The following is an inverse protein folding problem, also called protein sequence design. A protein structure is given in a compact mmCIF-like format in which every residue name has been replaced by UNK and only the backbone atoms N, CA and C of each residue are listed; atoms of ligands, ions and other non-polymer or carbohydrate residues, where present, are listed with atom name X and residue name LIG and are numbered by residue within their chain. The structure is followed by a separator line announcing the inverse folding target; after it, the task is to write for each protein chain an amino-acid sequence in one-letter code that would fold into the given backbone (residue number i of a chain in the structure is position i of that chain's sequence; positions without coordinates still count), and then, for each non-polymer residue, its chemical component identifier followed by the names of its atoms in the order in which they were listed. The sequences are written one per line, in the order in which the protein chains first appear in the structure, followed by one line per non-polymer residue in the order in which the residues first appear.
data_IF_032276066103
#
_entry.id   IF_032276066103
#
_cell.length_a   1.000
_cell.length_b   1.000
_cell.length_c   1.000
_cell.angle_alpha   90.00
_cell.angle_beta   90.00
_cell.angle_gamma   90.00
#
_symmetry.space_group_name_H-M   'P 1'
#
loop_
_entity.id
_entity.type
_entity.pdbx_description
1 polymer ?
#
# COMPACT_ATOMS: atom_id res chain seq x y z
N UNK A 1 18.91 1.56 4.32
CA UNK A 1 17.88 3.40 4.63
C UNK A 1 17.78 3.65 3.75
N UNK A 2 16.35 4.50 4.01
CA UNK A 2 15.84 5.84 3.74
C UNK A 2 15.76 6.96 4.45
N UNK A 3 16.08 8.41 4.47
CA UNK A 3 15.73 9.39 4.71
C UNK A 3 15.43 10.59 3.53
N UNK A 4 14.06 11.37 4.07
CA UNK A 4 13.76 12.23 3.17
C UNK A 4 15.14 13.64 3.48
N UNK A 5 15.21 14.18 2.36
CA UNK A 5 15.64 15.42 2.36
C UNK A 5 15.71 16.87 2.72
N UNK A 6 16.06 16.85 4.15
CA UNK A 6 15.64 18.14 4.61
C UNK A 6 15.20 18.91 4.35
N UNK A 7 14.04 19.97 4.47
CA UNK A 7 13.47 21.27 3.74
C UNK A 7 14.70 22.36 4.46
N UNK A 8 15.30 22.55 5.10
CA UNK A 8 15.97 23.81 5.22
C UNK A 8 17.48 23.19 5.60
N UNK A 9 18.29 24.28 5.24
CA UNK A 9 19.82 24.01 5.37
C UNK A 9 20.40 23.77 6.46
N UNK A 10 21.20 22.66 7.05
CA UNK A 10 21.49 22.25 8.21
C UNK A 10 20.42 21.57 9.54
N UNK A 11 19.89 21.40 8.87
CA UNK A 11 18.60 20.35 9.54
C UNK A 11 19.06 18.66 9.25
N UNK A 12 19.37 17.44 10.14
CA UNK A 12 19.40 15.99 10.04
C UNK A 12 18.64 15.95 8.75
N UNK A 13 19.00 14.64 7.77
CA UNK A 13 17.90 14.35 6.84
C UNK A 13 17.07 13.27 7.85
N UNK A 14 15.95 13.46 7.86
CA UNK A 14 15.24 12.53 8.77
C UNK A 14 14.94 10.77 8.35
N UNK A 15 15.46 9.93 9.05
CA UNK A 15 15.86 8.72 8.72
C UNK A 15 14.67 8.22 9.19
N UNK A 16 13.54 7.56 7.68
CA UNK A 16 12.69 7.00 7.82
C UNK A 16 12.65 5.80 7.70
N UNK A 17 13.65 4.57 7.02
CA UNK A 17 13.26 3.27 6.80
C UNK A 17 15.02 3.18 7.38
N UNK A 18 15.65 2.04 7.81
CA UNK A 18 16.31 1.96 8.84
C UNK A 18 16.95 0.33 8.18
N UNK A 19 18.12 -0.45 8.20
CA UNK A 19 18.24 -1.06 7.84
C UNK A 19 17.13 -2.33 7.17
N UNK A 20 15.98 -1.86 6.05
CA UNK A 20 15.49 -2.35 5.29
C UNK A 20 16.00 -3.03 4.49
N UNK A 21 15.38 -4.75 4.71
CA UNK A 21 15.87 -5.74 3.66
C UNK A 21 14.43 -6.43 3.21
N UNK A 22 14.21 -6.59 2.20
CA UNK A 22 13.09 -7.38 2.09
C UNK A 22 13.31 -8.87 0.83
N UNK A 23 13.26 -9.82 0.86
CA UNK A 23 12.96 -11.03 -0.21
C UNK A 23 11.88 -11.32 -0.41
N UNK A 24 11.13 -11.27 -1.23
CA UNK A 24 9.98 -12.04 -1.86
C UNK A 24 10.22 -12.53 -3.25
N UNK A 25 9.47 -14.05 -3.45
CA UNK A 25 9.73 -14.83 -4.79
C UNK A 25 8.33 -14.73 -5.45
N UNK A 26 8.07 -14.79 -6.56
CA UNK A 26 7.49 -14.71 -7.42
C UNK A 26 6.05 -15.12 -7.02
N UNK A 27 4.94 -15.04 -6.97
CA UNK A 27 4.01 -15.30 -6.52
C UNK A 27 3.83 -15.23 -4.82
N UNK A 28 4.39 -14.73 -4.31
CA UNK A 28 4.64 -14.24 -2.99
C UNK A 28 3.23 -13.20 -2.57
N UNK A 29 2.92 -13.38 -1.86
CA UNK A 29 1.48 -12.40 -1.09
C UNK A 29 2.27 -11.89 0.69
N UNK A 30 2.60 -10.65 0.58
CA UNK A 30 2.80 -10.69 1.59
C UNK A 30 2.43 -9.02 2.16
N UNK A 31 1.95 -9.09 3.51
CA UNK A 31 1.22 -8.32 4.29
C UNK A 31 2.25 -7.69 4.99
N UNK A 32 1.98 -6.38 5.03
CA UNK A 32 3.01 -5.11 5.45
C UNK A 32 2.45 -4.97 6.65
N UNK A 33 2.88 -5.04 8.11
CA UNK A 33 1.97 -4.77 9.14
C UNK A 33 3.59 -3.53 10.11
N UNK A 34 2.68 -3.20 11.17
CA UNK A 34 3.24 -1.76 11.61
C UNK A 34 2.31 -0.69 12.32
N UNK A 35 2.96 -0.02 13.06
CA UNK A 35 2.08 0.88 13.16
C UNK A 35 1.65 2.29 12.55
N UNK A 36 1.16 3.29 12.99
CA UNK A 36 1.10 4.49 12.26
C UNK A 36 2.58 4.96 12.04
N UNK A 37 2.70 5.90 11.17
CA UNK A 37 4.41 6.50 11.25
C UNK A 37 5.36 5.61 11.20
N UNK A 38 5.12 4.04 10.74
CA UNK A 38 6.07 3.41 10.85
C UNK A 38 6.98 3.38 9.14
N UNK A 39 6.54 4.06 8.75
CA UNK A 39 7.10 3.95 6.86
C UNK A 39 6.89 3.33 6.26
N UNK A 40 5.53 2.43 6.17
CA UNK A 40 4.97 1.25 5.55
C UNK A 40 4.46 2.38 4.18
N UNK A 41 4.10 3.52 3.94
CA UNK A 41 3.73 3.89 3.02
C UNK A 41 5.11 4.59 2.15
N UNK A 42 5.77 5.16 2.90
CA UNK A 42 7.43 5.38 2.49
C UNK A 42 7.80 4.44 1.94
N UNK A 43 8.08 2.80 2.43
CA UNK A 43 8.69 1.65 1.58
C UNK A 43 8.03 1.43 0.31
N UNK A 44 6.10 1.75 0.53
CA UNK A 44 5.77 1.15 -0.82
C UNK A 44 6.23 2.49 -1.98
N UNK A 45 6.22 3.41 -1.56
CA UNK A 45 6.34 4.52 -2.50
C UNK A 45 7.79 4.18 -2.99
N UNK A 46 8.80 4.25 -1.82
CA UNK A 46 10.11 3.89 -2.71
C UNK A 46 10.27 2.12 -3.59
N UNK A 47 9.81 1.18 -2.94
CA UNK A 47 9.30 0.07 -3.98
C UNK A 47 8.55 0.89 -5.28
N UNK A 48 7.71 1.61 -5.01
CA UNK A 48 7.33 2.20 -6.34
C UNK A 48 8.34 3.01 -7.53
N UNK A 49 9.70 2.87 -7.14
CA UNK A 49 10.49 4.23 -7.93
C UNK A 49 9.77 5.88 -7.66
N UNK A 50 8.91 6.18 -6.84
CA UNK A 50 8.23 7.37 -6.43
C UNK A 50 9.14 8.17 -5.17
N UNK A 51 10.01 7.74 -5.03
CA UNK A 51 11.12 8.35 -4.44
C UNK A 51 12.27 7.88 -4.67
N UNK A 52 13.63 8.75 -4.84
CA UNK A 52 15.08 8.51 -5.27
C UNK A 52 15.59 7.95 -4.44
N UNK A 53 16.31 6.67 -3.94
CA UNK A 53 17.21 6.65 -2.98
C UNK A 53 18.39 6.87 -3.84
N UNK A 54 19.49 7.13 -2.72
CA UNK A 54 21.10 7.17 -2.75
C UNK A 54 21.72 6.01 -3.04
N UNK A 55 22.05 5.92 -4.64
CA UNK A 55 23.14 4.72 -5.27
C UNK A 55 22.20 3.56 -6.10
N UNK A 56 22.35 2.50 -5.95
CA UNK A 56 21.53 1.14 -6.13
C UNK A 56 21.24 0.32 -4.99
N UNK A 57 20.51 0.92 -3.94
CA UNK A 57 20.32 0.39 -2.92
C UNK A 57 19.30 -0.42 -2.99
N UNK A 58 18.08 0.16 -3.58
CA UNK A 58 16.40 -0.22 -4.11
C UNK A 58 16.50 -0.75 -5.34
N UNK A 59 16.67 -2.39 -5.53
CA UNK A 59 16.37 -3.12 -6.26
C UNK A 59 15.01 -3.73 -6.56
N UNK A 60 13.91 -3.52 -7.64
CA UNK A 60 12.99 -4.66 -7.64
C UNK A 60 13.13 -5.28 -9.00
N UNK A 61 12.51 -6.46 -8.65
CA UNK A 61 13.20 -7.58 -9.69
C UNK A 61 14.19 -7.35 -10.24
N UNK A 62 15.43 -7.08 -9.84
CA UNK A 62 16.73 -6.95 -9.97
C UNK A 62 17.28 -6.04 -10.48
N UNK A 63 16.62 -5.01 -10.92
CA UNK A 63 16.62 -3.47 -11.33
C UNK A 63 16.62 -1.94 -10.44
N UNK A 64 17.33 -1.21 -10.62
CA UNK A 64 16.82 -0.20 -9.79
C UNK A 64 15.43 0.36 -9.90
N UNK A 65 14.89 0.08 -9.02
CA UNK A 65 13.56 0.39 -8.46
C UNK A 65 13.19 1.98 -9.25
N UNK A 66 14.12 3.07 -8.99
CA UNK A 66 13.64 4.73 -9.64
C UNK A 66 13.95 4.61 -11.23
N UNK A 67 15.69 4.28 -11.46
CA UNK A 67 15.87 4.70 -12.73
C UNK A 67 15.33 3.87 -14.02
N UNK A 68 14.94 2.61 -13.37
CA UNK A 68 14.19 1.44 -14.63
C UNK A 68 12.98 1.78 -14.71
N UNK A 69 12.60 2.68 -15.89
CA UNK A 69 11.51 3.08 -16.02
C UNK A 69 10.93 2.08 -16.87
N UNK A 70 10.92 0.63 -17.47
CA UNK A 70 10.77 -0.30 -17.76
C UNK A 70 9.92 -1.30 -16.40
N UNK A 71 10.46 -0.51 -15.29
CA UNK A 71 9.33 -1.03 -14.16
C UNK A 71 7.95 -1.03 -14.10
N UNK A 72 7.82 0.52 -14.58
CA UNK A 72 6.11 1.11 -14.94
C UNK A 72 5.59 0.54 -15.47
N UNK A 73 6.01 -0.79 -16.78
CA UNK A 73 4.97 -1.22 -17.33
C UNK A 73 4.06 -2.47 -16.47
N UNK A 74 5.50 -3.07 -15.56
CA UNK A 74 5.20 -4.40 -14.76
C UNK A 74 4.31 -3.93 -13.58
N UNK A 75 4.62 -3.03 -13.10
CA UNK A 75 4.49 -2.96 -11.34
C UNK A 75 3.69 -1.77 -11.25
N UNK A 76 2.44 -2.19 -10.47
CA UNK A 76 1.16 -1.06 -10.28
C UNK A 76 1.71 -0.64 -8.68
N UNK A 77 1.61 0.50 -8.38
CA UNK A 77 1.10 1.22 -7.38
C UNK A 77 -0.22 1.69 -6.77
N UNK A 78 -1.02 1.76 -5.95
CA UNK A 78 -2.48 2.34 -5.86
C UNK A 78 -2.46 2.81 -3.95
N UNK A 79 -2.61 3.70 -4.05
CA UNK A 79 -2.24 4.35 -2.71
C UNK A 79 -4.20 5.21 -2.17
N UNK A 80 -4.01 5.76 -0.76
CA UNK A 80 -5.24 6.24 -0.48
C UNK A 80 -5.56 7.75 -1.16
N UNK A 81 -4.55 8.17 -1.99
CA UNK A 81 -4.49 9.89 -2.13
C UNK A 81 -4.65 9.91 -4.05
N UNK A 82 -5.27 8.89 -4.67
CA UNK A 82 -5.32 9.04 -5.72
C UNK A 82 -6.78 9.86 -6.29
N UNK A 83 -6.86 10.79 -7.26
CA UNK A 83 -7.97 11.37 -6.95
C UNK A 83 -8.01 12.97 -6.50
N UNK A 84 -7.40 12.72 -5.26
CA UNK A 84 -7.33 13.45 -4.59
C UNK A 84 -6.50 14.89 -5.35
N UNK A 85 -5.40 14.44 -5.52
CA UNK A 85 -4.20 15.87 -6.26
C UNK A 85 -5.13 16.13 -7.22
N UNK A 86 -5.65 17.30 -7.76
CA UNK A 86 -6.21 17.53 -8.22
C UNK A 86 -4.74 18.92 -8.73
N UNK A 87 -4.60 19.50 -9.98
CA UNK A 87 -3.93 20.23 -10.62
C UNK A 87 -3.97 21.80 -9.73
N UNK A 88 -3.53 21.96 -8.12
CA UNK A 88 -3.80 23.45 -7.75
C UNK A 88 -4.57 25.00 -8.66
N UNK A 89 -5.64 25.27 -8.71
CA UNK A 89 -5.86 26.55 -9.35
C UNK A 89 -6.08 26.79 -8.73
N UNK A 90 -5.64 27.72 -7.94
CA UNK A 90 -5.68 28.55 -6.80
C UNK A 90 -5.33 28.19 -5.47
N UNK A 91 -4.58 27.89 -4.72
CA UNK A 91 -4.22 27.01 -3.86
C UNK A 91 -5.84 26.09 -3.09
N UNK A 92 -6.24 25.57 -3.83
CA UNK A 92 -7.14 24.95 -3.13
C UNK A 92 -7.01 23.45 -3.86
N UNK A 93 -7.20 22.67 -3.36
CA UNK A 93 -7.04 20.70 -3.96
C UNK A 93 -8.43 20.63 -3.71
N UNK A 94 -8.77 20.47 -5.37
CA UNK A 94 -10.55 19.94 -5.13
C UNK A 94 -10.03 18.43 -5.77
N UNK A 95 -10.83 17.28 -5.49
CA UNK A 95 -10.65 15.98 -5.48
C UNK A 95 -10.76 15.89 -7.67
N UNK A 96 -10.76 14.86 -7.98
CA UNK A 96 -10.77 14.63 -9.50
C UNK A 96 -13.05 14.85 -10.20
N UNK A 97 -12.88 16.83 -10.34
CA UNK A 97 -14.26 16.85 -10.33
C UNK A 97 -14.16 16.92 -11.84
N UNK A 98 -13.56 16.50 -12.33
CA UNK A 98 -13.50 16.66 -14.32
C UNK A 98 -14.97 15.70 -14.35
N UNK A 99 -15.45 16.50 -15.30
CA UNK A 99 -16.96 15.74 -16.30
C UNK A 99 -16.14 14.71 -16.99
N UNK A 100 -15.62 13.73 -17.02
CA UNK A 100 -15.00 12.89 -17.44
C UNK A 100 -15.76 10.78 -17.39
N UNK A 101 -16.22 10.34 -17.97
CA UNK A 101 -16.74 8.74 -17.51
C UNK A 101 -15.78 8.10 -17.51
N UNK A 102 -16.06 7.30 -16.72
CA UNK A 102 -15.33 5.89 -16.07
C UNK A 102 -14.83 5.36 -17.41
N UNK A 103 -15.75 4.72 -18.22
CA UNK A 103 -15.31 3.91 -19.83
C UNK A 103 -14.55 4.60 -20.79
N UNK A 104 -14.60 6.04 -20.72
CA UNK A 104 -13.21 7.24 -21.06
C UNK A 104 -12.03 7.18 -20.68
N UNK A 105 -12.32 6.73 -19.98
CA UNK A 105 -10.69 6.91 -18.73
C UNK A 105 -9.65 5.55 -19.23
N UNK A 106 -8.44 6.13 -19.62
CA UNK A 106 -7.72 5.25 -20.56
C UNK A 106 -8.17 4.22 -20.78
N UNK A 107 -8.74 4.47 -22.37
CA UNK A 107 -9.81 3.76 -23.12
C UNK A 107 -8.73 3.25 -23.72
N UNK A 108 -7.69 3.70 -24.30
CA UNK A 108 -6.44 2.88 -24.56
C UNK A 108 -6.07 1.38 -24.06
N UNK A 109 -5.98 1.60 -22.51
CA UNK A 109 -4.90 0.72 -22.13
C UNK A 109 -6.69 -0.58 -21.80
N UNK A 110 -7.53 -0.18 -21.68
CA UNK A 110 -8.94 -0.74 -21.25
C UNK A 110 -9.02 -1.84 -22.61
N UNK A 111 -9.10 -1.09 -23.82
CA UNK A 111 -9.18 -2.01 -24.98
C UNK A 111 -8.22 -2.81 -25.13
N UNK A 112 -6.78 -2.78 -24.89
CA UNK A 112 -5.92 -3.48 -24.88
C UNK A 112 -5.93 -5.07 -23.60
N UNK A 113 -6.68 -4.36 -23.25
CA UNK A 113 -7.42 -5.95 -21.90
C UNK A 113 -8.63 -6.25 -21.93
N UNK A 114 -9.52 -6.30 -22.69
CA UNK A 114 -11.27 -6.09 -22.74
C UNK A 114 -11.16 -7.18 -21.45
N UNK A 115 -11.12 -8.35 -21.89
CA UNK A 115 -11.47 -9.62 -20.60
C UNK A 115 -11.12 -9.09 -19.14
N UNK A 116 -9.78 -9.07 -18.86
CA UNK A 116 -9.66 -8.40 -17.77
C UNK A 116 -10.18 -7.77 -17.39
N UNK A 117 -10.58 -6.11 -18.21
CA UNK A 117 -11.62 -5.04 -17.63
C UNK A 117 -12.76 -5.74 -17.24
N UNK A 118 -13.50 -6.58 -18.02
CA UNK A 118 -14.93 -7.18 -18.05
C UNK A 118 -14.97 -7.83 -16.54
N UNK A 119 -13.85 -8.46 -16.23
CA UNK A 119 -13.93 -9.45 -15.15
C UNK A 119 -13.75 -8.12 -13.70
N UNK A 120 -12.66 -7.56 -14.09
CA UNK A 120 -12.59 -5.98 -12.67
C UNK A 120 -13.81 -5.49 -12.85
N UNK A 121 -14.50 -4.93 -14.07
CA UNK A 121 -16.06 -3.94 -14.01
C UNK A 121 -16.77 -4.58 -12.95
N UNK A 122 -16.99 -6.12 -13.42
CA UNK A 122 -18.09 -7.05 -12.74
C UNK A 122 -17.77 -7.19 -11.25
N UNK A 123 -16.38 -7.42 -10.66
CA UNK A 123 -15.49 -8.00 -9.81
C UNK A 123 -15.79 -6.60 -8.66
N UNK A 124 -15.65 -5.26 -9.37
CA UNK A 124 -15.43 -4.46 -8.28
C UNK A 124 -17.47 -3.46 -8.38
N UNK A 125 -17.94 -3.73 -9.35
CA UNK A 125 -19.19 -3.35 -9.38
C UNK A 125 -19.04 -1.83 -10.14
N UNK A 126 -18.23 -1.54 -10.64
CA UNK A 126 -18.05 -0.33 -11.56
C UNK A 126 -18.58 -0.14 -12.55
N UNK A 127 -20.14 0.92 -13.02
CA UNK A 127 -20.29 1.06 -14.22
C UNK A 127 -19.56 1.97 -15.10
N UNK A 128 -18.97 1.76 -16.17
CA UNK A 128 -18.70 2.49 -17.20
C UNK A 128 -18.96 3.75 -17.39
N UNK A 129 -20.27 4.01 -17.47
CA UNK A 129 -21.22 5.40 -17.47
C UNK A 129 -21.27 6.43 -16.27
N UNK A 130 -20.82 5.89 -15.23
CA UNK A 130 -20.25 7.02 -13.92
C UNK A 130 -19.81 8.03 -14.67
N UNK A 131 -19.54 9.30 -13.80
CA UNK A 131 -19.16 10.53 -14.62
C UNK A 131 -17.78 10.95 -13.07
N UNK A 132 -16.68 11.01 -12.91
CA UNK A 132 -15.83 11.29 -12.02
C UNK A 132 -16.01 12.01 -10.95
N UNK A 133 -17.14 13.51 -11.21
CA UNK A 133 -17.35 14.51 -10.39
C UNK A 133 -19.08 14.29 -9.59
N UNK A 134 -19.56 12.81 -9.96
CA UNK A 134 -20.25 12.60 -9.34
C UNK A 134 -20.44 11.04 -8.50
N UNK A 135 -19.36 10.57 -8.43
CA UNK A 135 -19.06 9.40 -7.64
C UNK A 135 -18.42 9.59 -6.22
N UNK A 136 -19.53 8.50 -5.43
CA UNK A 136 -19.22 8.85 -3.81
C UNK A 136 -17.74 8.42 -3.75
N UNK A 137 -17.05 8.63 -2.49
CA UNK A 137 -15.24 8.42 -2.20
C UNK A 137 -14.99 6.40 -2.20
N UNK A 138 -16.20 5.67 -2.21
CA UNK A 138 -16.04 4.14 -2.50
C UNK A 138 -15.91 3.82 -4.02
N UNK A 139 -17.27 4.65 -4.93
CA UNK A 139 -17.06 4.45 -5.97
C UNK A 139 -15.76 4.94 -6.45
N UNK A 140 -15.19 6.02 -6.14
CA UNK A 140 -13.99 6.29 -6.53
C UNK A 140 -13.32 5.46 -6.03
N UNK A 141 -13.11 4.75 -5.41
CA UNK A 141 -12.43 3.95 -5.16
C UNK A 141 -12.02 2.70 -5.74
N UNK A 142 -13.31 2.51 -6.26
CA UNK A 142 -13.54 1.39 -6.97
C UNK A 142 -12.86 1.22 -8.60
N UNK A 143 -13.22 3.03 -9.17
CA UNK A 143 -12.54 3.27 -10.30
C UNK A 143 -11.05 3.41 -10.22
N UNK A 144 -10.31 3.54 -9.27
CA UNK A 144 -8.88 3.52 -8.86
C UNK A 144 -8.12 2.11 -9.18
N UNK A 145 -9.45 1.27 -8.68
CA UNK A 145 -8.63 -0.32 -8.55
C UNK A 145 -8.68 -1.08 -9.93
N UNK A 146 -10.18 -0.57 -10.75
CA UNK A 146 -10.09 -1.31 -12.40
C UNK A 146 -8.92 -0.27 -13.00
N UNK A 147 -9.11 0.54 -12.96
CA UNK A 147 -7.61 1.38 -13.77
C UNK A 147 -6.16 0.94 -13.86
N UNK A 148 -5.94 0.85 -12.48
CA UNK A 148 -4.38 0.37 -11.61
C UNK A 148 -4.63 -0.97 -11.49
N UNK A 149 -5.98 -2.20 -11.78
CA UNK A 149 -5.09 -3.51 -12.37
C UNK A 149 -5.57 -3.78 -13.39
N UNK A 150 -6.69 -2.91 -14.65
CA UNK A 150 -6.63 -3.83 -15.98
C UNK A 150 -5.37 -3.98 -16.42
N UNK A 151 -4.37 -3.21 -16.69
CA UNK A 151 -2.73 -3.54 -17.21
C UNK A 151 -2.62 -5.17 -16.16
N UNK A 152 -2.16 -6.11 -16.78
CA UNK A 152 -1.08 -7.64 -15.79
C UNK A 152 0.34 -6.64 -15.43
N UNK A 153 0.28 -7.31 -14.25
CA UNK A 153 1.27 -6.65 -13.17
C UNK A 153 2.19 -7.75 -12.77
N UNK A 154 3.54 -7.66 -12.61
CA UNK A 154 4.47 -8.16 -11.94
C UNK A 154 4.49 -7.91 -10.42
N UNK A 155 4.77 -7.04 -9.91
CA UNK A 155 4.43 -6.32 -8.99
C UNK A 155 3.35 -5.79 -8.80
N UNK A 156 2.26 -5.92 -7.46
CA UNK A 156 1.56 -5.37 -7.50
C UNK A 156 1.94 -4.63 -5.31
N UNK A 157 1.89 -3.41 -5.19
CA UNK A 157 1.74 -2.21 -4.47
C UNK A 157 0.98 -1.99 -3.77
N UNK A 158 0.58 -2.08 -2.45
CA UNK A 158 -1.26 -1.28 -1.85
C UNK A 158 -0.70 -0.57 -0.85
N UNK A 159 -1.51 0.08 -0.42
CA UNK A 159 -1.12 1.05 0.49
C UNK A 159 -2.77 1.51 1.13
N UNK A 160 -3.32 0.94 1.84
CA UNK A 160 -4.65 1.15 2.57
C UNK A 160 -5.59 1.16 1.47
N UNK A 161 -6.07 0.72 0.45
CA UNK A 161 -6.70 0.87 -0.64
C UNK A 161 -8.20 0.05 0.01
N UNK A 162 -8.19 -0.62 0.33
CA UNK A 162 -9.17 -1.55 0.56
C UNK A 162 -10.39 -0.52 1.81
N UNK A 163 -9.86 0.45 2.58
CA UNK A 163 -10.63 1.07 3.70
C UNK A 163 -11.90 1.63 3.60
N UNK A 164 -12.35 2.02 2.10
CA UNK A 164 -13.19 2.49 1.32
C UNK A 164 -14.27 1.44 0.50
N UNK A 165 -13.95 0.18 0.22
CA UNK A 165 -14.56 -1.05 0.14
C UNK A 165 -15.37 -1.65 0.87
N UNK A 166 -16.68 -2.29 0.82
CA UNK A 166 -17.41 -2.76 1.92
C UNK A 166 -17.06 -4.03 1.66
N UNK A 167 -17.40 -5.14 2.61
CA UNK A 167 -17.07 -6.55 3.19
C UNK A 167 -17.01 -7.38 1.61
N UNK A 168 -17.89 -7.14 0.99
CA UNK A 168 -17.88 -8.55 -0.22
C UNK A 168 -17.34 -8.27 -1.44
N UNK A 169 -16.63 -7.29 -1.53
CA UNK A 169 -16.07 -6.51 -3.30
C UNK A 169 -14.63 -6.56 -2.58
N UNK A 170 -14.18 -6.14 -0.86
CA UNK A 170 -12.88 -6.19 -0.20
C UNK A 170 -12.82 -8.23 -0.57
N UNK A 171 -13.62 -8.86 -0.09
CA UNK A 171 -13.13 -9.93 -0.12
C UNK A 171 -13.04 -10.91 -1.74
N UNK A 172 -13.59 -10.62 -2.35
CA UNK A 172 -13.95 -10.92 -3.98
C UNK A 172 -12.47 -10.25 -4.84
N UNK A 173 -11.88 -9.03 -4.22
CA UNK A 173 -10.71 -8.25 -4.85
C UNK A 173 -9.64 -9.68 -3.55
N UNK A 174 -9.46 -9.52 -2.55
CA UNK A 174 -8.56 -10.71 -2.03
C UNK A 174 -8.53 -11.91 -3.03
N UNK A 175 -9.51 -12.27 -3.06
CA UNK A 175 -9.40 -13.76 -4.04
C UNK A 175 -9.35 -13.81 -5.41
N UNK A 176 -9.35 -12.27 -5.94
CA UNK A 176 -8.91 -12.28 -7.16
C UNK A 176 -7.04 -12.16 -7.14
N UNK A 177 -6.89 -11.30 -6.21
CA UNK A 177 -5.60 -11.15 -6.25
C UNK A 177 -4.70 -12.22 -6.08
N UNK A 178 -5.08 -13.19 -5.19
CA UNK A 178 -4.79 -14.64 -4.73
C UNK A 178 -4.65 -15.34 -5.95
N UNK A 179 -5.62 -15.33 -7.08
CA UNK A 179 -5.97 -16.10 -8.04
C UNK A 179 -4.55 -15.83 -9.41
N UNK A 180 -4.41 -14.51 -9.19
CA UNK A 180 -2.72 -13.50 -9.96
C UNK A 180 -1.94 -14.09 -9.55
N UNK A 181 -1.87 -14.14 -8.22
CA UNK A 181 -0.64 -14.78 -8.04
C UNK A 181 -0.29 -16.10 -7.86
N UNK A 182 -0.83 -17.21 -7.88
CA UNK A 182 -0.92 -18.48 -8.36
C UNK A 182 -1.42 -18.69 -9.09
N UNK A 183 -1.38 -17.93 -10.34
CA UNK A 183 -1.51 -18.60 -11.78
C UNK A 183 -0.85 -17.40 -12.99
N UNK A 184 -0.27 -16.81 -12.23
CA UNK A 184 0.88 -15.43 -13.09
C UNK A 184 2.09 -15.22 -12.16
N UNK A 185 2.22 -15.66 -11.19
CA UNK A 185 3.14 -15.38 -10.29
C UNK A 185 3.29 -14.10 -10.23
N UNK A 186 2.13 -12.95 -9.91
CA UNK A 186 2.10 -11.74 -9.74
C UNK A 186 2.96 -11.76 -8.26
N UNK A 187 3.25 -10.91 -7.82
CA UNK A 187 3.59 -10.71 -6.03
C UNK A 187 3.46 -9.68 -5.88
N UNK A 188 2.63 -9.46 -4.41
CA UNK A 188 2.11 -8.53 -4.24
C UNK A 188 1.74 -7.88 -2.65
N UNK A 189 2.67 -7.12 -2.59
CA UNK A 189 2.89 -6.04 -0.82
C UNK A 189 1.67 -5.31 -0.80
N UNK A 190 0.99 -5.68 0.71
CA UNK A 190 -0.07 -4.79 0.92
C UNK A 190 0.02 -4.84 2.25
N UNK A 191 -0.16 -3.41 2.21
CA UNK A 191 -0.24 -2.59 3.75
C UNK A 191 -1.54 -2.26 4.13
N UNK A 192 -2.16 -2.68 5.36
CA UNK A 192 -3.48 -2.62 5.70
C UNK A 192 -3.59 -2.52 7.51
N UNK A 193 -5.03 -2.03 7.94
CA UNK A 193 -4.84 -2.89 9.17
C UNK A 193 -5.99 -3.05 9.25
N UNK A 194 -6.83 -3.29 8.24
CA UNK A 194 -8.04 -4.20 8.23
C UNK A 194 -7.74 -5.84 8.27
N UNK A 195 -7.45 -6.25 8.81
CA UNK A 195 -7.17 -8.30 8.72
C UNK A 195 -8.69 -9.00 8.46
N UNK A 196 -9.57 -8.54 8.89
CA UNK A 196 -10.88 -9.48 8.21
C UNK A 196 -10.90 -10.32 7.02
N UNK A 197 -10.64 -11.31 7.24
CA UNK A 197 -10.72 -12.31 5.55
C UNK A 197 -9.04 -12.70 5.86
N UNK A 198 -8.18 -11.79 6.38
CA UNK A 198 -6.68 -12.06 5.54
C UNK A 198 -5.94 -12.98 6.25
N UNK A 199 -6.49 -13.85 7.57
CA UNK A 199 -5.32 -14.86 8.21
C UNK A 199 -4.64 -15.89 7.50
N UNK A 200 -5.79 -16.57 6.02
CA UNK A 200 -5.32 -17.31 5.28
C UNK A 200 -4.70 -16.75 3.99
N UNK A 201 -4.74 -15.53 3.36
CA UNK A 201 -4.38 -14.54 2.08
C UNK A 201 -3.06 -14.80 2.33
N UNK A 202 -2.22 -14.27 3.46
CA UNK A 202 -0.79 -13.93 3.14
C UNK A 202 0.22 -15.03 3.14
N UNK A 203 0.88 -15.24 2.29
CA UNK A 203 2.30 -15.77 2.36
C UNK A 203 3.58 -15.73 2.82
N UNK A 204 3.53 -14.33 3.11
CA UNK A 204 4.53 -13.76 4.22
C UNK A 204 4.14 -12.91 4.82
N UNK A 205 4.78 -12.33 5.84
CA UNK A 205 4.30 -11.54 6.37
C UNK A 205 6.00 -10.57 6.80
N UNK A 206 5.88 -9.36 6.65
CA UNK A 206 6.60 -8.29 6.96
C UNK A 206 6.15 -7.70 8.09
N UNK A 207 6.92 -7.03 9.68
CA UNK A 207 6.52 -6.42 10.35
C UNK A 207 7.30 -5.18 10.25
N UNK A 208 7.14 -4.17 10.09
CA UNK A 208 8.01 -2.65 10.59
C UNK A 208 7.45 -1.99 11.89
N UNK A 209 8.84 -1.78 12.40
CA UNK A 209 8.12 -1.32 13.60
C UNK A 209 8.94 0.20 13.38
N UNK A 210 8.22 0.83 14.78
CA UNK A 210 7.81 2.27 14.56
C UNK A 210 9.29 2.94 14.28
N UNK A 211 10.31 2.48 14.51
CA UNK A 211 11.54 3.31 14.36
C UNK A 211 12.07 3.17 12.81
N UNK A 212 11.20 2.46 11.62
CA UNK A 212 11.35 2.02 10.50
C UNK A 212 12.42 1.16 9.80
N UNK A 213 12.74 -0.57 10.90
CA UNK A 213 13.46 -1.42 11.05
C UNK A 213 12.31 -2.73 11.05
N UNK A 214 12.83 -3.52 10.37
CA UNK A 214 12.12 -4.84 10.44
C UNK A 214 12.00 -5.64 12.08
N UNK A 215 10.97 -5.41 12.72
CA UNK A 215 11.19 -6.18 13.40
C UNK A 215 10.88 -7.49 13.52
N UNK A 216 10.56 -8.18 11.79
CA UNK A 216 9.73 -9.51 11.79
C UNK A 216 9.97 -9.56 10.52
N UNK A 217 9.73 -10.60 9.75
CA UNK A 217 10.09 -10.74 8.19
C UNK A 217 10.07 -12.36 7.99
N UNK A 218 9.70 -13.01 6.94
CA UNK A 218 9.41 -14.45 6.42
C UNK A 218 8.19 -15.16 5.64
N UNK A 219 8.31 -16.16 5.67
CA UNK A 219 7.10 -16.65 5.28
C UNK A 219 6.23 -16.89 6.53
N UNK A 220 4.79 -16.98 6.56
CA UNK A 220 3.52 -17.51 7.06
C UNK A 220 3.76 -18.29 7.60
N UNK A 221 4.45 -19.72 7.77
CA UNK A 221 4.73 -20.68 8.50
C UNK A 221 5.99 -21.47 9.50
N UNK A 222 6.34 -20.03 9.09
CA UNK A 222 7.73 -19.52 9.77
C UNK A 222 7.65 -18.88 11.35
N UNK A 223 6.05 -18.33 11.21
CA UNK A 223 5.90 -17.42 12.23
C UNK A 223 5.21 -18.48 13.68
N UNK A 224 6.31 -18.56 14.19
CA UNK A 224 5.51 -19.37 15.43
C UNK A 224 4.08 -19.11 16.49
N UNK A 225 3.92 -17.82 16.68
CA UNK A 225 2.92 -17.24 16.86
C UNK A 225 1.31 -17.71 16.18
N UNK A 226 1.65 -17.58 14.63
CA UNK A 226 0.70 -17.84 14.04
C UNK A 226 0.33 -19.59 13.93
N UNK A 227 1.48 -20.08 13.81
CA UNK A 227 1.10 -21.73 13.38
C UNK A 227 0.26 -22.01 15.19
N UNK A 228 1.01 -21.41 16.54
CA UNK A 228 -0.29 -21.59 17.71
C UNK A 228 -1.29 -20.81 17.30
N UNK A 229 -1.17 -20.02 17.66
CA UNK A 229 -2.79 -19.59 17.17
C UNK A 229 -3.62 -20.34 16.64
N UNK A 230 -3.08 -20.87 15.18
CA UNK A 230 -4.17 -21.76 14.31
C UNK A 230 -4.25 -23.10 14.83
N UNK A 231 -3.37 -23.47 15.34
CA UNK A 231 -3.43 -25.14 16.56
C UNK A 231 -4.49 -24.70 17.44
N UNK A 232 -4.77 -23.79 18.41
CA UNK A 232 -5.74 -23.23 19.47
C UNK A 232 -7.08 -22.82 18.68
N UNK A 233 -7.09 -22.64 16.83
CA UNK A 233 -8.29 -22.04 16.69
C UNK A 233 -8.77 -20.65 16.69
N UNK A 234 -8.06 -20.07 17.03
CA UNK A 234 -8.05 -18.97 16.95
C UNK A 234 -8.98 -18.24 16.00
N UNK A 235 -10.26 -17.22 16.10
CA UNK A 235 -10.94 -16.52 15.44
C UNK A 235 -10.53 -15.54 13.91
N UNK A 236 -9.51 -15.33 15.02
CA UNK A 236 -8.84 -14.20 13.71
C UNK A 236 -7.25 -14.06 14.56
N UNK A 237 -6.34 -14.80 13.91
CA UNK A 237 -5.26 -14.88 14.42
C UNK A 237 -4.07 -13.41 13.83
N UNK A 238 -4.62 -13.21 12.57
CA UNK A 238 -3.83 -12.21 11.80
C UNK A 238 -4.45 -10.84 12.93
N UNK A 239 -5.01 -10.72 13.08
CA UNK A 239 -5.17 -9.37 14.15
C UNK A 239 -4.84 -9.65 15.23
N UNK A 240 -4.44 -11.01 15.93
CA UNK A 240 -4.00 -11.53 17.16
C UNK A 240 -2.74 -11.04 17.06
N UNK A 241 -1.67 -11.25 16.15
CA UNK A 241 -0.72 -10.87 16.07
C UNK A 241 -0.22 -9.63 15.49
N UNK A 242 -1.04 -8.77 14.75
CA UNK A 242 -0.85 -7.49 15.14
C UNK A 242 -1.42 -6.82 15.99
N UNK A 243 -2.09 -7.22 16.88
CA UNK A 243 -2.10 -6.57 18.23
C UNK A 243 -0.94 -6.68 19.32
N UNK A 244 -1.12 -7.88 19.15
CA UNK A 244 0.17 -8.79 20.30
C UNK A 244 1.64 -7.40 19.99
N UNK A 245 1.68 -7.61 18.60
CA UNK A 245 2.85 -6.61 18.32
C UNK A 245 3.15 -4.96 18.71
N UNK A 246 2.29 -4.49 18.17
CA UNK A 246 1.73 -3.24 18.55
C UNK A 246 1.71 -2.82 20.09
N UNK A 247 0.87 -3.94 20.81
CA UNK A 247 0.82 -3.34 22.04
C UNK A 247 2.42 -3.53 22.83
N UNK A 248 3.29 -4.37 22.54
CA UNK A 248 4.57 -4.83 22.55
C UNK A 248 5.45 -3.45 22.58
N UNK A 249 5.23 -2.71 21.70
CA UNK A 249 5.69 -1.57 21.21
C UNK A 249 5.42 -0.25 21.91
N UNK A 250 4.28 -0.17 22.16
CA UNK A 250 3.44 0.55 23.29
C UNK A 250 3.98 0.12 24.16
N UNK A 251 4.26 -0.82 25.09
CA UNK A 251 4.29 -0.97 26.47
C UNK A 251 6.03 -0.42 26.36
N UNK A 252 6.73 -0.68 25.42
CA UNK A 252 8.49 -0.47 25.53
C UNK A 252 8.20 1.04 25.22
N UNK A 253 7.56 1.42 24.36
CA UNK A 253 8.27 2.96 23.84
C UNK A 253 7.39 4.62 23.92
N UNK A 254 6.09 3.92 24.92
CA UNK A 254 4.86 4.44 24.78
C UNK A 254 3.76 4.69 23.56
N UNK A 255 3.01 5.57 23.91
CA UNK A 255 2.00 5.98 22.52
C UNK A 255 2.65 7.03 22.05
N UNK A 256 3.12 6.71 20.42
CA UNK A 256 3.25 7.59 19.53
C UNK A 256 2.09 8.88 19.81
N UNK A 257 2.51 9.94 20.27
CA UNK A 257 1.74 11.14 19.77
C UNK A 257 1.55 11.56 18.34
N UNK A 258 0.30 11.75 17.73
CA UNK A 258 0.57 12.16 16.12
C UNK A 258 0.65 13.78 16.19
N UNK A 259 1.73 14.24 15.94
CA UNK A 259 1.63 15.60 16.10
C UNK A 259 2.61 16.48 16.76
N UNK A 260 3.85 16.23 17.47
CA UNK A 260 4.68 16.28 18.00
C UNK A 260 6.01 16.91 17.12
N UNK A 261 5.68 17.29 15.83
CA UNK A 261 6.41 17.78 14.66
C UNK A 261 6.29 19.28 14.29
N UNK A 262 5.77 20.46 14.75
CA UNK A 262 5.53 21.77 14.55
C UNK A 262 4.93 22.52 15.12
N UNK A 263 4.87 22.73 16.54
CA UNK A 263 4.51 24.13 17.23
C UNK A 263 5.42 23.96 18.77
N UNK A 264 6.84 24.52 18.97
CA UNK A 264 7.04 24.55 20.24
C UNK A 264 8.23 25.41 20.14
N UNK A 265 7.93 26.91 20.01
CA UNK A 265 8.92 27.84 20.50
C UNK A 265 8.49 29.52 19.63
N UNK A 266 7.21 29.84 20.65
CA UNK A 266 7.08 31.31 20.34
C UNK A 266 6.05 31.54 22.02
N UNK A 267 7.20 31.14 22.66
CA UNK A 267 6.77 31.72 23.87
C UNK A 267 7.74 32.81 23.62
N UNK A 268 7.11 34.38 24.24
CA UNK A 268 7.22 35.82 24.64
C UNK A 268 8.26 36.28 25.35
N UNK A 269 9.24 36.85 25.07
CA UNK A 269 10.10 37.81 25.72
C UNK A 269 9.49 39.07 25.59
N UNK A 270 8.70 39.69 26.32
CA UNK A 270 8.53 41.03 26.56
C UNK A 270 7.66 41.78 26.20
#
# INVERSE_FOLDING_TARGET
DFAYPSSLPGEDEHLVLKNFCMQLKPGSRCLLLGANGSGKSTLLKVLAGKHLTKGDRVKVMGTDAFRDLKLNLTRAFLDTQWGMRTVAFAGYGCPLQADIRVGGMMEKLQSQYPERRDELVKLLGVNPEWRMHRVSDGQRRRVQLLLGLVRPFDILLLDEVTTCLDVIVRQDLMRWLQKETETRGATVVYATHIFDGLDDWPTHLHYLNRHGATGWQGPMGELALYAQLRKEGHPSPMLKIATTWLRAEIAEFGVAVEGADGEGARESKN
#
